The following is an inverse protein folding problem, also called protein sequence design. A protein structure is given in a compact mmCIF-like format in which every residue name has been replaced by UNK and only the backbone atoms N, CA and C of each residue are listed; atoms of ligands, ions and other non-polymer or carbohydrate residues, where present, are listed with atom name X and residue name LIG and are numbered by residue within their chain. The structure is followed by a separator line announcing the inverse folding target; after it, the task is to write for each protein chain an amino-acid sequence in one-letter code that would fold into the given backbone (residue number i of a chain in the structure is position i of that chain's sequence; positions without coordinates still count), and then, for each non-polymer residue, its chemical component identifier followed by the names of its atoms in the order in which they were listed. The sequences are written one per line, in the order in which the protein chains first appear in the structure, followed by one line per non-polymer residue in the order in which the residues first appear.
data_IF_407672239781
#
_entry.id   IF_407672239781
#
_cell.length_a   1.000
_cell.length_b   1.000
_cell.length_c   1.000
_cell.angle_alpha   90.00
_cell.angle_beta   90.00
_cell.angle_gamma   90.00
#
_symmetry.space_group_name_H-M   'P 1'
#
loop_
_entity.id
_entity.type
_entity.pdbx_description
1 polymer ?
#
# COMPACT_ATOMS: atom_id res chain seq x y z
N UNK A 1 9.57 20.50 4.27
CA UNK A 1 10.60 19.53 4.05
C UNK A 1 10.16 18.81 2.53
N UNK A 2 10.60 19.54 1.22
CA UNK A 2 10.29 18.35 -0.07
C UNK A 2 10.42 16.98 0.97
N UNK A 3 8.87 16.01 0.95
CA UNK A 3 9.09 14.98 1.04
C UNK A 3 9.05 13.95 -0.19
N UNK A 4 10.38 14.27 -0.89
CA UNK A 4 10.43 13.21 -1.77
C UNK A 4 10.63 11.76 -1.31
N UNK A 5 9.07 11.25 -1.21
CA UNK A 5 9.35 10.05 -0.96
C UNK A 5 10.33 9.16 -2.19
N UNK A 6 11.21 8.78 -1.90
CA UNK A 6 11.77 7.76 -2.84
C UNK A 6 10.81 6.50 -3.07
N UNK A 7 10.91 6.26 -4.66
CA UNK A 7 10.14 5.30 -5.01
C UNK A 7 10.16 4.22 -4.28
N UNK A 8 11.84 3.99 -4.35
CA UNK A 8 12.27 2.51 -4.01
C UNK A 8 12.10 1.73 -1.93
N UNK A 9 11.33 3.21 -1.43
CA UNK A 9 10.67 2.93 -0.49
C UNK A 9 9.38 2.46 -0.42
N UNK A 10 9.17 2.28 -0.95
CA UNK A 10 7.53 1.55 -1.69
C UNK A 10 7.83 -0.03 -2.16
N UNK A 11 8.87 -0.20 -2.67
CA UNK A 11 9.22 -1.31 -2.58
C UNK A 11 9.46 -1.90 -0.87
N UNK A 12 10.45 -1.45 -1.11
CA UNK A 12 10.81 -2.60 0.76
C UNK A 12 9.83 -2.01 1.92
N UNK A 13 8.89 -1.20 1.67
CA UNK A 13 8.09 -1.44 2.70
C UNK A 13 7.17 -1.98 2.71
N UNK A 14 6.63 -2.56 1.16
CA UNK A 14 5.51 -3.55 1.19
C UNK A 14 6.38 -5.06 1.42
N UNK A 15 7.41 -5.32 0.56
CA UNK A 15 7.96 -6.45 0.84
C UNK A 15 7.91 -6.61 2.05
N UNK A 16 8.13 -5.93 3.14
CA UNK A 16 8.72 -6.15 4.89
C UNK A 16 7.08 -6.62 4.98
N UNK A 17 6.06 -6.55 4.46
CA UNK A 17 4.57 -7.18 4.78
C UNK A 17 4.33 -8.10 3.92
N UNK A 18 5.13 -8.51 2.87
CA UNK A 18 5.02 -9.94 2.32
C UNK A 18 4.24 -9.54 0.72
N UNK A 19 4.09 -8.13 0.48
CA UNK A 19 3.82 -7.47 -1.22
C UNK A 19 4.46 -7.16 -2.01
N UNK A 20 5.22 -8.10 -2.58
CA UNK A 20 6.45 -8.02 -3.99
C UNK A 20 5.57 -6.98 -4.64
N UNK A 21 5.84 -5.80 -4.79
CA UNK A 21 5.78 -5.01 -5.96
C UNK A 21 6.46 -4.77 -7.05
N UNK A 22 5.41 -5.56 -8.23
CA UNK A 22 5.87 -5.55 -9.61
C UNK A 22 6.41 -4.55 -10.24
N UNK A 23 4.98 -3.41 -10.15
CA UNK A 23 5.21 -1.75 -10.60
C UNK A 23 4.41 -1.00 -10.06
N UNK A 24 5.03 0.49 -9.85
CA UNK A 24 4.43 1.75 -9.82
C UNK A 24 4.04 2.13 -10.81
N UNK A 25 2.48 2.01 -11.30
CA UNK A 25 1.84 2.19 -12.14
C UNK A 25 1.58 3.84 -12.05
N UNK A 26 1.61 4.98 -11.07
CA UNK A 26 1.20 6.04 -10.76
C UNK A 26 2.18 6.27 -9.46
N UNK A 27 2.85 7.51 -9.67
CA UNK A 27 4.05 8.28 -8.98
C UNK A 27 3.65 9.64 -8.52
N UNK A 28 3.22 10.68 -7.72
CA UNK A 28 2.87 11.66 -7.92
C UNK A 28 3.79 12.05 -6.74
N UNK A 29 4.25 13.39 -6.24
CA UNK A 29 5.67 13.95 -5.83
C UNK A 29 5.89 13.64 -4.86
N UNK A 30 5.10 12.73 -3.63
CA UNK A 30 5.42 12.77 -2.44
C UNK A 30 4.07 12.09 -1.57
N UNK A 31 3.08 12.15 -2.29
CA UNK A 31 1.93 11.81 -1.04
C UNK A 31 0.60 11.08 -2.34
N UNK A 32 1.37 10.03 -3.35
CA UNK A 32 0.01 9.13 -4.25
C UNK A 32 0.85 8.61 -4.65
N UNK A 33 0.67 7.04 -4.89
CA UNK A 33 0.69 5.90 -5.68
C UNK A 33 -0.59 5.28 -5.93
N UNK A 34 0.01 4.64 -7.32
CA UNK A 34 -0.82 3.35 -7.86
C UNK A 34 0.20 2.08 -7.98
N UNK A 35 0.27 1.54 -7.23
CA UNK A 35 1.22 0.20 -7.26
C UNK A 35 -0.09 -1.21 -7.99
N UNK A 36 1.44 -1.84 -8.47
CA UNK A 36 0.61 -3.36 -8.23
C UNK A 36 1.88 -4.22 -7.99
N UNK A 37 1.23 -5.26 -7.16
CA UNK A 37 1.62 -6.23 -5.65
C UNK A 37 1.13 -7.45 -6.71
N UNK A 38 2.16 -8.30 -6.46
CA UNK A 38 2.25 -9.79 -6.70
C UNK A 38 1.06 -10.52 -5.32
N UNK A 39 0.09 -11.41 -6.07
CA UNK A 39 -0.53 -12.15 -4.73
C UNK A 39 0.28 -14.21 -4.96
N UNK A 40 0.46 -14.53 -4.13
CA UNK A 40 1.00 -15.81 -3.81
C UNK A 40 -0.26 -16.72 -3.76
N UNK A 41 -1.28 -16.44 -4.14
CA UNK A 41 -2.24 -17.32 -4.07
C UNK A 41 -2.95 -18.00 -5.38
N UNK A 42 -2.87 -19.18 -4.90
CA UNK A 42 -3.83 -19.69 -6.40
C UNK A 42 -5.23 -19.52 -6.84
N UNK A 43 -5.86 -19.71 -6.07
CA UNK A 43 -7.17 -19.09 -5.70
C UNK A 43 -7.34 -17.99 -4.25
N UNK A 44 -8.50 -17.39 -4.11
CA UNK A 44 -8.60 -16.39 -2.76
C UNK A 44 -9.44 -17.54 -1.89
N UNK A 45 -9.61 -18.04 -0.90
CA UNK A 45 -10.74 -17.70 -0.19
C UNK A 45 -11.00 -16.27 0.86
N UNK A 46 -12.20 -16.59 1.68
CA UNK A 46 -12.40 -15.96 2.60
C UNK A 46 -10.80 -15.13 3.91
N UNK A 47 -10.51 -16.53 3.82
CA UNK A 47 -9.56 -16.44 4.93
C UNK A 47 -8.08 -15.79 4.80
N UNK A 48 -7.73 -16.23 2.99
CA UNK A 48 -6.59 -15.57 1.95
C UNK A 48 -6.99 -13.93 2.05
N UNK A 49 -8.16 -13.47 1.72
CA UNK A 49 -8.89 -12.10 1.89
C UNK A 49 -8.76 -11.51 3.28
N UNK A 50 -8.78 -11.98 4.32
CA UNK A 50 -9.03 -11.85 5.53
C UNK A 50 -7.22 -11.31 5.86
N UNK A 51 -6.23 -12.82 5.56
CA UNK A 51 -4.64 -12.59 5.91
C UNK A 51 -4.25 -11.22 5.17
N UNK A 52 -4.93 -10.93 4.15
CA UNK A 52 -4.40 -9.67 3.03
C UNK A 52 -4.32 -8.68 3.53
N UNK A 53 -5.81 -8.34 4.37
CA UNK A 53 -6.64 -7.55 4.65
C UNK A 53 -5.82 -7.02 5.98
N UNK A 54 -5.88 -8.05 6.42
CA UNK A 54 -4.82 -7.54 8.19
C UNK A 54 -3.40 -7.00 7.73
N UNK A 55 -2.47 -7.92 7.04
CA UNK A 55 -1.17 -7.12 6.31
C UNK A 55 -1.54 -6.01 5.86
N UNK A 56 -2.44 -5.35 4.95
CA UNK A 56 -2.66 -4.09 4.66
C UNK A 56 -2.58 -2.80 5.73
N UNK A 57 -3.80 -3.62 6.85
CA UNK A 57 -4.46 -2.64 7.71
C UNK A 57 -2.62 -2.46 8.68
N UNK A 58 -2.48 -3.53 8.84
CA UNK A 58 -0.81 -3.35 10.22
C UNK A 58 -0.08 -2.39 9.10
N UNK A 59 0.18 -2.61 7.68
CA UNK A 59 0.96 -1.41 6.86
C UNK A 59 0.71 -0.31 7.12
N UNK A 60 -0.80 0.14 7.18
CA UNK A 60 -1.55 1.73 7.22
C UNK A 60 -1.24 2.12 8.54
N UNK A 61 -1.18 0.95 9.65
CA UNK A 61 -0.91 1.57 10.87
C UNK A 61 0.50 2.40 11.07
N UNK A 62 1.38 1.28 10.64
CA UNK A 62 2.50 1.37 11.39
C UNK A 62 3.75 2.39 9.93
N UNK A 63 3.24 2.66 9.06
CA UNK A 63 4.33 3.32 8.06
C UNK A 63 3.48 4.88 8.11
N UNK A 64 2.36 4.97 8.25
CA UNK A 64 1.36 6.39 8.04
C UNK A 64 0.66 6.62 7.09
N UNK A 65 0.24 5.22 6.38
CA UNK A 65 -0.33 5.30 4.80
C UNK A 65 -1.55 5.03 5.19
N UNK A 66 -2.46 5.09 3.70
CA UNK A 66 -3.57 5.13 3.84
C UNK A 66 -3.50 4.08 2.80
N UNK A 67 -4.46 2.82 2.44
CA UNK A 67 -4.33 2.04 1.58
C UNK A 67 -6.06 1.57 0.50
N UNK A 68 -6.00 1.71 -0.64
CA UNK A 68 -6.91 1.53 -1.15
C UNK A 68 -6.84 -0.10 -2.34
N UNK A 69 -7.66 -0.79 -1.46
CA UNK A 69 -7.59 -1.83 -3.19
C UNK A 69 -8.52 -1.78 -4.05
N UNK A 70 -8.03 -1.25 -5.27
CA UNK A 70 -8.69 -1.66 -6.69
C UNK A 70 -9.60 -2.14 -7.50
N UNK A 71 -8.09 -3.27 -7.60
CA UNK A 71 -8.59 -4.22 -7.84
C UNK A 71 -7.57 -5.92 -7.50
N UNK A 72 -8.34 -6.57 -7.43
CA UNK A 72 -7.39 -8.13 -7.74
C UNK A 72 -7.80 -9.20 -8.74
N UNK A 73 -7.15 -9.22 -9.38
CA UNK A 73 -6.83 -10.01 -10.54
C UNK A 73 -6.39 -11.40 -9.81
N UNK A 74 -6.93 -12.61 -10.27
CA UNK A 74 -6.28 -14.31 -10.07
C UNK A 74 -6.11 -14.61 -11.32
N UNK A 75 -6.07 -14.09 -12.55
CA UNK A 75 -5.60 -14.60 -13.61
C UNK A 75 -3.90 -14.51 -13.51
N UNK A 76 -3.94 -13.46 -13.34
CA UNK A 76 -2.66 -12.76 -13.08
C UNK A 76 -1.43 -12.73 -11.78
N UNK A 77 -2.57 -13.36 -10.84
CA UNK A 77 -2.15 -13.18 -9.54
C UNK A 77 -1.47 -11.83 -8.82
N UNK A 78 -2.63 -10.77 -9.66
CA UNK A 78 -1.91 -9.51 -8.75
C UNK A 78 -3.01 -8.65 -7.73
N UNK A 79 -2.54 -7.41 -7.40
CA UNK A 79 -3.71 -6.65 -6.58
C UNK A 79 -3.18 -5.33 -6.94
N UNK A 80 -4.03 -4.48 -7.29
CA UNK A 80 -3.60 -3.04 -7.82
C UNK A 80 -4.49 -2.18 -6.62
N UNK A 81 -3.05 -1.34 -6.14
CA UNK A 81 -3.60 -0.79 -4.55
C UNK A 81 -3.33 0.98 -5.66
N UNK A 82 -4.10 1.37 -4.58
CA UNK A 82 -3.50 3.09 -4.12
C UNK A 82 -3.13 3.06 -2.58
N UNK A 83 -2.10 3.90 -3.11
CA UNK A 83 -1.28 4.60 -1.40
C UNK A 83 -1.25 5.90 -1.29
N UNK A 84 -1.61 6.37 -0.78
CA UNK A 84 -1.66 7.76 0.17
C UNK A 84 -1.22 7.99 1.12
N UNK A 85 0.18 9.36 1.67
CA UNK A 85 0.24 9.55 2.79
C UNK A 85 -0.66 10.03 3.71
N UNK A 86 -1.18 9.44 5.16
CA UNK A 86 -2.05 10.70 5.73
C UNK A 86 -1.17 11.68 6.05
N UNK A 87 -1.24 12.71 6.06
CA UNK A 87 -1.38 14.27 6.02
C UNK A 87 -1.56 13.71 8.30
N UNK A 88 -0.59 14.42 8.62
CA UNK A 88 -0.59 14.53 9.88
C UNK A 88 -1.45 15.64 10.20
N UNK A 89 -2.58 15.11 10.68
CA UNK A 89 -3.34 16.21 11.05
C UNK A 89 -2.83 17.40 12.51
N UNK A 90 -2.19 18.55 11.67
CA UNK A 90 -1.79 19.21 13.19
C UNK A 90 -2.17 19.50 13.88
N UNK A 91 -2.67 18.92 14.99
CA UNK A 91 -3.60 19.58 16.33
C UNK A 91 -2.77 20.84 16.63
N UNK A 92 -3.59 21.53 16.19
CA UNK A 92 -3.22 23.44 16.63
C UNK A 92 -3.88 23.00 17.80
N UNK A 93 -3.14 23.06 18.59
CA UNK A 93 -3.35 23.31 20.30
C UNK A 93 -3.84 24.59 20.56
N UNK A 94 -5.68 25.09 20.18
CA UNK A 94 -5.64 26.22 20.72
C UNK A 94 -5.46 26.24 22.20
N UNK A 95 -4.56 27.19 22.37
CA UNK A 95 -4.21 27.71 24.03
C UNK A 95 -4.68 28.70 23.65
#
# INVERSE_FOLDING_TARGET
MQSTYDPQLIYDVFDRYGFAILRIDRFDRGNYATIRAELKYEKLSTDQLLEIATKLKSLEKNENLEVDIINIDMNHKTMRLNIMTKEEESTVALT
#
